data_IF_728022159368
#
_entry.id   IF_728022159368
#
_cell.length_a   1.000
_cell.length_b   1.000
_cell.length_c   1.000
_cell.angle_alpha   90.00
_cell.angle_beta   90.00
_cell.angle_gamma   90.00
#
_symmetry.space_group_name_H-M   'P 1'
#
loop_
_entity.id
_entity.type
_entity.pdbx_description
1 polymer ?
#
# COMPACT_ATOMS: atom_id res chain seq x y z
N UNK A 1 -36.46 -4.07 35.59
CA UNK A 1 -35.91 -3.08 34.90
C UNK A 1 -34.85 -4.08 34.51
N UNK A 2 -34.77 -4.05 32.76
CA UNK A 2 -33.49 -4.73 32.07
C UNK A 2 -32.87 -3.99 31.50
N UNK A 3 -31.22 -4.06 31.87
CA UNK A 3 -30.55 -3.58 31.21
C UNK A 3 -29.90 -3.77 29.63
N UNK A 4 -29.31 -3.10 28.75
CA UNK A 4 -29.05 -3.48 27.95
C UNK A 4 -27.87 -3.04 27.17
N UNK A 5 -26.71 -3.83 27.64
CA UNK A 5 -25.51 -3.98 27.11
C UNK A 5 -24.83 -3.23 25.59
N UNK A 6 -24.03 -3.00 25.97
CA UNK A 6 -23.22 -2.32 24.41
C UNK A 6 -22.48 -3.46 24.39
N UNK A 7 -22.96 -3.82 22.59
CA UNK A 7 -22.10 -4.68 21.69
C UNK A 7 -21.80 -3.84 20.63
N UNK A 8 -21.07 -2.76 20.44
CA UNK A 8 -20.44 -2.69 19.31
C UNK A 8 -19.42 -3.14 18.97
N UNK A 9 -19.03 -4.26 18.21
CA UNK A 9 -18.08 -5.61 17.67
C UNK A 9 -17.78 -4.13 16.96
N UNK A 10 -16.21 -3.63 17.24
CA UNK A 10 -15.20 -3.11 16.76
C UNK A 10 -14.11 -4.39 15.68
N UNK A 11 -14.70 -4.24 14.56
CA UNK A 11 -13.88 -5.08 13.52
C UNK A 11 -12.60 -4.62 13.62
N UNK A 12 -11.58 -5.20 14.02
CA UNK A 12 -10.14 -4.72 14.10
C UNK A 12 -9.40 -5.14 12.76
N UNK A 13 -9.46 -4.84 12.12
CA UNK A 13 -8.65 -5.28 10.60
C UNK A 13 -7.28 -5.31 11.11
N UNK A 14 -6.38 -6.53 11.50
CA UNK A 14 -5.46 -6.79 11.34
C UNK A 14 -4.72 -7.03 9.74
N UNK A 15 -3.68 -6.10 9.52
CA UNK A 15 -2.86 -5.59 8.46
C UNK A 15 -1.82 -6.38 8.87
N UNK A 16 -1.95 -7.45 8.20
CA UNK A 16 -0.50 -8.43 8.17
C UNK A 16 0.26 -7.66 7.39
N UNK A 17 1.39 -6.45 8.06
CA UNK A 17 2.59 -6.14 7.49
C UNK A 17 3.29 -7.27 7.12
N UNK A 18 3.23 -7.89 6.00
CA UNK A 18 4.60 -9.05 5.89
C UNK A 18 5.66 -8.02 6.08
N UNK A 19 6.66 -8.03 7.13
CA UNK A 19 7.69 -7.94 7.44
C UNK A 19 8.91 -8.94 7.10
N UNK A 20 9.34 -8.23 5.89
CA UNK A 20 10.29 -9.20 5.28
C UNK A 20 11.98 -10.02 6.47
N UNK A 21 11.64 -10.87 5.75
CA UNK A 21 12.71 -11.68 6.70
C UNK A 21 14.32 -11.57 6.30
N UNK A 22 15.01 -10.87 7.13
CA UNK A 22 16.52 -11.29 7.73
C UNK A 22 17.19 -11.90 6.63
N UNK A 23 18.07 -11.37 5.51
CA UNK A 23 18.84 -12.20 4.47
C UNK A 23 20.37 -11.88 4.70
N UNK A 24 20.99 -12.46 4.10
CA UNK A 24 22.74 -12.07 3.87
C UNK A 24 22.67 -11.92 2.06
N UNK A 25 22.55 -10.40 1.95
CA UNK A 25 23.10 -10.04 0.29
C UNK A 25 24.26 -10.07 0.04
N UNK A 26 24.59 -10.39 -1.59
CA UNK A 26 25.77 -10.25 -1.80
C UNK A 26 25.95 -9.04 -2.76
N UNK A 27 26.82 -8.75 -2.83
CA UNK A 27 27.63 -7.58 -4.38
C UNK A 27 28.41 -8.24 -4.69
N UNK A 28 28.64 -7.44 -5.83
CA UNK A 28 29.36 -8.32 -6.95
C UNK A 28 30.90 -8.31 -6.95
N UNK A 29 31.63 -7.85 -5.30
CA UNK A 29 32.78 -7.90 -5.41
C UNK A 29 32.64 -8.98 -4.44
N UNK A 30 31.83 -9.90 -3.46
CA UNK A 30 31.65 -10.82 -2.81
C UNK A 30 31.39 -10.47 -1.36
N UNK A 31 31.30 -9.48 -1.34
CA UNK A 31 30.83 -9.08 0.30
C UNK A 31 29.27 -8.96 0.50
N UNK A 32 29.25 -9.50 1.60
CA UNK A 32 27.57 -9.81 1.94
C UNK A 32 27.45 -8.64 3.25
N UNK A 33 26.00 -8.30 3.09
CA UNK A 33 25.34 -7.62 3.97
C UNK A 33 24.19 -8.35 4.53
N UNK A 34 24.15 -8.68 5.97
CA UNK A 34 22.76 -9.53 6.45
C UNK A 34 22.56 -7.63 7.24
N UNK A 35 20.65 -8.01 6.31
CA UNK A 35 19.79 -6.62 6.39
C UNK A 35 18.48 -7.47 5.57
N UNK A 36 17.63 -6.78 6.13
CA UNK A 36 15.59 -7.21 5.66
C UNK A 36 15.45 -5.87 4.54
N UNK A 37 14.85 -6.85 3.71
CA UNK A 37 14.25 -4.99 2.52
C UNK A 37 13.53 -4.54 2.83
N UNK A 38 13.47 -3.38 3.07
CA UNK A 38 11.88 -2.71 3.59
C UNK A 38 11.21 -1.92 2.35
N UNK A 39 12.24 -0.98 1.56
CA UNK A 39 11.45 -0.52 -0.20
C UNK A 39 12.00 -0.82 -1.28
N UNK A 40 11.66 -0.42 -2.15
CA UNK A 40 12.12 -0.16 -4.06
C UNK A 40 12.02 0.95 -4.20
N UNK A 41 12.91 1.84 -4.59
CA UNK A 41 12.85 2.53 -5.63
C UNK A 41 11.44 2.81 -6.73
N UNK A 42 10.88 4.20 -6.43
CA UNK A 42 9.93 4.11 -7.67
C UNK A 42 10.34 3.61 -9.52
N UNK A 43 11.69 4.10 -9.46
CA UNK A 43 12.38 4.09 -10.37
C UNK A 43 13.36 2.55 -10.35
N UNK A 44 12.82 1.53 -9.29
CA UNK A 44 13.54 0.27 -9.21
C UNK A 44 15.07 0.31 -9.81
N UNK A 45 15.91 1.22 -9.02
CA UNK A 45 17.17 1.35 -8.95
C UNK A 45 18.28 1.22 -7.63
N UNK A 46 17.27 2.25 -6.30
CA UNK A 46 17.63 2.00 -5.44
C UNK A 46 16.74 1.29 -4.24
N UNK A 47 17.49 0.62 -3.54
CA UNK A 47 17.04 -0.85 -2.46
C UNK A 47 17.29 -0.16 -1.03
N UNK A 48 16.22 0.21 -0.22
CA UNK A 48 16.39 0.87 0.99
C UNK A 48 16.48 -0.70 1.96
N UNK A 49 17.35 -1.39 2.79
CA UNK A 49 17.52 -2.05 3.46
C UNK A 49 17.56 -1.63 5.31
N UNK A 50 17.23 -2.36 5.98
CA UNK A 50 17.22 -2.28 7.42
C UNK A 50 18.41 -3.44 8.16
N UNK A 51 19.66 -2.87 8.33
CA UNK A 51 21.02 -3.70 9.26
C UNK A 51 20.03 -4.30 10.24
N UNK A 52 21.01 -5.62 10.69
CA UNK A 52 20.34 -5.66 12.51
C UNK A 52 20.91 -5.36 13.05
N UNK A 53 21.48 -3.96 13.18
CA UNK A 53 21.46 -2.66 14.18
C UNK A 53 20.80 -1.81 14.31
N UNK A 54 19.69 -2.13 13.76
CA UNK A 54 18.52 -0.78 13.15
C UNK A 54 18.65 -0.29 12.13
N UNK A 55 19.63 0.54 11.15
CA UNK A 55 20.29 1.16 10.32
C UNK A 55 19.61 1.31 8.98
N UNK A 56 19.01 2.18 8.81
CA UNK A 56 18.85 1.96 7.35
C UNK A 56 19.60 2.41 6.58
N UNK A 57 19.61 1.30 5.45
CA UNK A 57 21.12 2.25 4.24
C UNK A 57 20.40 1.73 3.12
N UNK A 58 20.51 2.64 1.95
CA UNK A 58 20.13 2.93 0.47
C UNK A 58 21.41 2.51 -0.12
N UNK A 59 21.30 1.20 -1.20
CA UNK A 59 22.21 0.70 -1.75
C UNK A 59 21.60 0.82 -3.24
N UNK A 60 22.62 0.57 -4.16
CA UNK A 60 22.10 0.35 -5.72
C UNK A 60 21.97 -0.81 -5.80
N UNK A 61 20.77 -1.39 -6.82
CA UNK A 61 20.37 -3.02 -6.78
C UNK A 61 21.67 -3.51 -7.78
N UNK A 62 22.42 -2.32 -9.01
CA UNK A 62 23.26 -3.08 -9.92
C UNK A 62 24.49 -3.26 -8.73
N UNK A 63 24.84 -3.29 -7.94
CA UNK A 63 25.71 -3.50 -7.20
C UNK A 63 25.94 -5.14 -6.25
N UNK A 64 24.09 -5.19 -6.17
CA UNK A 64 23.82 -6.50 -6.00
C UNK A 64 24.53 -7.82 -6.69
N UNK A 65 24.63 -9.06 -6.24
CA UNK A 65 24.96 -10.76 -6.60
C UNK A 65 23.59 -10.77 -7.96
N UNK A 66 23.51 -11.42 -8.93
CA UNK A 66 22.16 -11.39 -9.94
C UNK A 66 21.10 -12.24 -8.92
N UNK A 67 21.81 -13.31 -7.87
CA UNK A 67 20.72 -13.89 -7.43
C UNK A 67 19.89 -12.79 -6.48
N UNK A 68 20.78 -12.13 -5.73
CA UNK A 68 19.80 -11.24 -5.12
C UNK A 68 18.93 -9.93 -6.15
N UNK A 69 19.94 -9.66 -6.77
CA UNK A 69 18.43 -9.20 -7.67
C UNK A 69 17.53 -9.68 -8.61
N UNK A 70 17.26 -10.83 -8.48
CA UNK A 70 16.45 -11.96 -9.15
C UNK A 70 15.51 -11.88 -7.86
N UNK A 71 16.09 -12.04 -6.49
CA UNK A 71 14.88 -12.14 -5.53
C UNK A 71 14.05 -10.60 -5.24
N UNK A 72 15.21 -9.69 -5.17
CA UNK A 72 14.24 -8.55 -5.32
C UNK A 72 13.09 -7.96 -5.96
N UNK A 73 13.61 -8.74 -7.72
CA UNK A 73 12.45 -8.80 -8.47
C UNK A 73 11.02 -9.57 -8.28
N UNK A 74 11.13 -11.30 -7.29
CA UNK A 74 10.36 -11.70 -6.76
C UNK A 74 9.70 -10.96 -5.77
N UNK A 75 10.59 -10.67 -4.59
CA UNK A 75 9.51 -9.85 -3.61
C UNK A 75 9.33 -8.53 -3.99
N UNK A 76 9.67 -7.74 -4.93
CA UNK A 76 8.87 -6.55 -5.22
C UNK A 76 7.37 -7.03 -5.67
N UNK A 77 7.26 -7.59 -6.61
CA UNK A 77 6.09 -8.58 -7.23
C UNK A 77 5.47 -8.97 -5.98
N UNK A 78 5.69 -9.51 -4.76
CA UNK A 78 4.64 -9.98 -3.99
C UNK A 78 4.32 -9.09 -3.19
N UNK A 79 4.70 -7.90 -3.15
CA UNK A 79 4.28 -6.74 -2.28
C UNK A 79 3.29 -6.22 -2.84
N UNK A 80 1.98 -5.93 -2.14
CA UNK A 80 0.75 -4.93 -2.46
C UNK A 80 1.19 -3.63 -3.06
N UNK A 81 1.22 -3.13 -4.05
CA UNK A 81 1.52 -1.92 -4.80
C UNK A 81 0.49 -1.02 -3.64
N UNK A 82 1.19 -0.48 -2.93
CA UNK A 82 0.68 0.75 -1.89
C UNK A 82 0.03 2.33 -3.06
N UNK A 83 -0.56 1.74 -3.86
CA UNK A 83 -1.32 3.12 -4.31
C UNK A 83 -1.80 3.90 -3.52
N UNK A 84 -1.50 5.19 -3.48
CA UNK A 84 -2.55 6.23 -2.59
C UNK A 84 -3.60 6.49 -3.29
N UNK A 85 -4.52 5.81 -3.67
CA UNK A 85 -5.76 6.05 -4.06
C UNK A 85 -6.58 7.03 -3.21
N UNK A 86 -6.42 7.71 -2.70
CA UNK A 86 -7.31 8.91 -2.05
C UNK A 86 -8.25 9.17 -2.80
N UNK A 87 -9.13 8.65 -3.48
CA UNK A 87 -10.58 8.79 -3.98
C UNK A 87 -11.41 10.29 -3.19
N UNK A 88 -11.04 11.28 -3.72
CA UNK A 88 -11.83 12.46 -3.55
C UNK A 88 -12.89 12.58 -4.20
N UNK A 89 -14.17 12.03 -3.42
CA UNK A 89 -15.52 12.37 -3.74
C UNK A 89 -15.92 13.51 -3.16
N UNK A 90 -16.23 14.60 -4.14
CA UNK A 90 -17.00 15.76 -4.28
C UNK A 90 -18.46 15.33 -4.34
N UNK A 91 -19.19 15.00 -3.22
CA UNK A 91 -20.71 14.82 -2.88
C UNK A 91 -21.03 16.41 -3.22
N UNK A 92 -21.36 17.12 -4.18
CA UNK A 92 -22.42 18.37 -4.02
C UNK A 92 -24.01 18.23 -3.80
N UNK A 93 -24.46 18.84 -2.79
CA UNK A 93 -25.76 18.27 -2.92
C UNK A 93 -26.84 19.37 -4.06
N UNK A 94 -27.11 18.48 -4.45
CA UNK A 94 -27.80 19.01 -6.02
C UNK A 94 -29.11 19.21 -4.88
N UNK A 95 -28.80 20.61 -4.86
CA UNK A 95 -29.47 21.35 -4.15
C UNK A 95 -31.55 20.63 -4.76
N UNK A 96 -32.73 20.47 -4.05
CA UNK A 96 -34.11 19.76 -4.89
C UNK A 96 -34.94 21.25 -5.25
N UNK A 97 -34.63 22.12 -5.73
CA UNK A 97 -35.26 22.91 -6.91
C UNK A 97 -34.98 22.80 -8.26
N UNK A 98 -34.59 21.55 -8.93
CA UNK A 98 -34.83 21.45 -10.06
C UNK A 98 -36.23 19.81 -10.61
N UNK A 99 -36.84 19.16 -9.32
CA UNK A 99 -37.70 18.97 -9.30
C UNK A 99 -39.58 19.34 -9.73
N UNK A 100 -39.83 20.59 -9.76
CA UNK A 100 -41.00 21.50 -10.12
C UNK A 100 -41.03 21.72 -11.35
N UNK A 101 -40.62 20.90 -12.90
CA UNK A 101 -40.23 21.48 -14.22
C UNK A 101 -40.78 20.45 -14.89
N UNK A 102 -41.52 19.95 -14.30
CA UNK A 102 -42.16 18.29 -16.11
C UNK A 102 -43.30 17.96 -15.51
N UNK A 103 -44.39 19.25 -14.96
CA UNK A 103 -45.40 18.79 -15.02
C UNK A 103 -46.49 19.30 -15.91
N UNK A 104 -46.08 19.73 -17.41
CA UNK A 104 -46.99 20.20 -18.61
C UNK A 104 -47.47 19.00 -19.51
N UNK A 105 -49.02 18.89 -19.18
CA UNK A 105 -49.74 19.06 -20.10
C UNK A 105 -50.21 17.79 -21.16
N UNK A 106 -50.56 16.77 -20.89
CA UNK A 106 -51.18 15.60 -22.24
C UNK A 106 -51.89 15.17 -21.17
N UNK A 107 -53.50 15.26 -21.67
CA UNK A 107 -54.16 15.12 -22.66
C UNK A 107 -55.40 16.31 -22.99
N UNK A 108 -55.70 16.00 -24.55
CA UNK A 108 -56.92 16.46 -25.70
C UNK A 108 -57.53 15.49 -25.76
N UNK A 109 -58.71 15.17 -25.38
CA UNK A 109 -59.87 14.05 -26.32
C UNK A 109 -61.18 14.82 -25.93
#
# INVERSE_FOLDING_TARGET
MIAATCLTMSALSLRAQQTAEFRQFKDKQGRTLDAQPVSVSPDRKTLKLRLRDGKDVDLEIVLLSLDDQQFLREWVATQPMVSDFRLQVAIEKVSAKSAERRRTTYYKL
#
